data_IF_584470277231
#
_entry.id   IF_584470277231
#
_cell.length_a   1.000
_cell.length_b   1.000
_cell.length_c   1.000
_cell.angle_alpha   90.00
_cell.angle_beta   90.00
_cell.angle_gamma   90.00
#
_symmetry.space_group_name_H-M   'P 1'
#
loop_
_entity.id
_entity.type
_entity.pdbx_description
1 polymer ?
#
# COMPACT_ATOMS: atom_id res chain seq x y z
N UNK A 1 18.02 -10.41 12.68
CA UNK A 1 18.29 -8.81 13.90
C UNK A 1 17.36 -8.05 13.50
N UNK A 2 16.63 -7.37 15.22
CA UNK A 2 15.65 -6.19 15.39
C UNK A 2 16.74 -4.94 14.46
N UNK A 3 15.84 -4.28 13.79
CA UNK A 3 16.36 -2.89 12.98
C UNK A 3 16.62 -2.07 14.31
N UNK A 4 17.63 -1.09 14.48
CA UNK A 4 17.24 -0.07 15.66
C UNK A 4 16.29 0.77 15.60
N UNK A 5 16.15 0.83 16.51
CA UNK A 5 14.94 2.14 16.47
C UNK A 5 15.03 3.19 16.13
N UNK A 6 16.68 3.69 16.16
CA UNK A 6 16.55 4.74 15.32
C UNK A 6 18.05 5.01 14.72
N UNK A 7 17.47 5.40 13.18
CA UNK A 7 18.57 5.46 12.59
C UNK A 7 20.21 6.09 12.76
N UNK A 8 19.58 7.51 13.20
CA UNK A 8 20.63 8.12 13.69
C UNK A 8 20.04 9.56 14.70
N UNK A 9 21.00 9.62 15.55
CA UNK A 9 20.44 11.23 16.53
C UNK A 9 19.88 12.40 15.95
N UNK A 10 20.72 12.67 14.87
CA UNK A 10 20.29 13.87 14.11
C UNK A 10 19.07 13.87 13.68
N UNK A 11 18.86 12.57 12.76
CA UNK A 11 17.33 12.24 12.11
C UNK A 11 15.67 12.65 13.44
N UNK A 12 16.20 12.07 14.93
CA UNK A 12 15.49 12.02 15.45
C UNK A 12 15.22 13.70 15.85
N UNK A 13 16.39 14.67 16.07
CA UNK A 13 16.36 16.16 16.28
C UNK A 13 15.76 17.19 15.14
N UNK A 14 15.94 16.33 13.96
CA UNK A 14 15.64 17.64 12.29
C UNK A 14 14.51 17.01 11.81
N UNK A 15 14.06 15.79 12.06
CA UNK A 15 12.88 14.55 11.30
C UNK A 15 11.82 14.48 12.33
N UNK A 16 12.56 14.04 13.43
CA UNK A 16 11.62 13.52 14.85
C UNK A 16 11.49 11.71 14.22
N UNK A 17 12.42 11.49 13.65
CA UNK A 17 12.14 10.16 13.02
C UNK A 17 12.64 9.07 13.82
N UNK A 18 11.92 8.51 14.23
CA UNK A 18 11.98 6.88 15.34
C UNK A 18 10.64 5.89 14.78
N UNK A 19 11.75 4.50 14.35
CA UNK A 19 11.40 3.06 13.70
C UNK A 19 9.99 2.78 15.14
N UNK A 20 8.68 2.26 14.91
CA UNK A 20 7.94 1.67 15.89
C UNK A 20 8.49 0.52 15.74
N UNK A 21 8.56 0.01 17.39
CA UNK A 21 8.79 -1.41 17.78
C UNK A 21 7.71 -2.29 17.26
N UNK A 22 8.19 -3.55 17.12
CA UNK A 22 7.43 -5.00 16.44
C UNK A 22 6.27 -5.14 17.50
N UNK A 23 6.77 -4.94 18.73
CA UNK A 23 5.48 -5.34 20.12
C UNK A 23 4.69 -3.48 19.86
N UNK A 24 4.44 -2.63 19.52
CA UNK A 24 3.45 -1.59 19.68
C UNK A 24 2.84 -1.74 18.29
N UNK A 25 3.70 -2.14 17.38
CA UNK A 25 2.93 -1.85 15.45
C UNK A 25 1.78 -3.35 15.78
N UNK A 26 2.55 -4.46 16.32
CA UNK A 26 1.47 -5.31 16.53
C UNK A 26 0.41 -5.01 17.85
N UNK A 27 0.48 -4.15 18.84
CA UNK A 27 -0.42 -4.07 19.67
C UNK A 27 -1.71 -3.58 19.07
N UNK A 28 -0.96 -2.60 18.45
CA UNK A 28 -2.25 -1.29 17.59
C UNK A 28 -2.94 -2.29 16.52
N UNK A 29 -2.34 -3.11 15.50
CA UNK A 29 -3.02 -3.60 14.41
C UNK A 29 -3.87 -4.84 15.39
N UNK A 30 -3.60 -5.25 16.32
CA UNK A 30 -4.55 -6.36 17.26
C UNK A 30 -5.81 -5.35 17.44
N UNK A 31 -6.16 -4.08 17.53
CA UNK A 31 -7.26 -3.05 17.57
C UNK A 31 -8.03 -2.86 16.07
N UNK A 32 -7.76 -3.69 15.46
CA UNK A 32 -8.26 -3.59 13.81
C UNK A 32 -7.78 -4.63 13.27
N UNK A 33 -7.94 -6.24 14.33
CA UNK A 33 -7.40 -6.91 13.23
C UNK A 33 -8.23 -7.56 12.36
N UNK A 34 -9.60 -7.66 12.25
CA UNK A 34 -10.54 -7.97 11.65
C UNK A 34 -10.01 -7.19 9.94
N UNK A 35 -9.72 -6.00 10.14
CA UNK A 35 -9.02 -5.44 8.94
C UNK A 35 -7.96 -5.27 8.61
N UNK A 36 -7.31 -5.67 9.49
CA UNK A 36 -5.65 -6.16 8.79
C UNK A 36 -5.62 -7.47 8.34
N UNK A 37 -6.53 -8.58 8.99
CA UNK A 37 -6.76 -9.66 8.07
C UNK A 37 -7.36 -9.69 6.55
N UNK A 38 -8.10 -8.45 6.05
CA UNK A 38 -9.01 -8.71 4.95
C UNK A 38 -8.25 -8.18 4.17
N UNK A 39 -8.61 -8.90 3.18
CA UNK A 39 -7.35 -8.71 1.47
C UNK A 39 -8.03 -7.19 0.62
N UNK A 40 -9.08 -6.63 1.03
CA UNK A 40 -9.42 -5.52 0.35
C UNK A 40 -9.41 -3.86 1.39
N UNK A 41 -9.28 -4.14 2.71
CA UNK A 41 -9.42 -3.21 3.56
C UNK A 41 -8.71 -2.06 3.42
N UNK A 42 -8.88 -1.21 3.15
CA UNK A 42 -7.65 -0.26 3.04
C UNK A 42 -6.82 0.75 4.21
N UNK A 43 -5.37 0.84 4.04
CA UNK A 43 -4.74 1.12 5.31
C UNK A 43 -3.95 2.80 5.38
N UNK A 44 -3.68 3.12 5.28
CA UNK A 44 -2.88 4.36 5.22
C UNK A 44 -2.26 5.06 6.29
N UNK A 45 -0.70 4.95 6.31
CA UNK A 45 -0.07 5.43 6.89
C UNK A 45 0.54 6.72 6.64
N UNK A 46 0.55 7.86 7.10
CA UNK A 46 1.17 9.12 6.72
C UNK A 46 1.91 9.83 7.12
N UNK A 47 2.79 8.84 7.91
CA UNK A 47 4.13 9.43 8.52
C UNK A 47 5.15 7.67 8.20
N UNK A 48 5.41 7.14 7.17
CA UNK A 48 5.20 5.30 7.40
C UNK A 48 6.58 5.14 7.60
N UNK A 49 7.79 6.10 7.14
CA UNK A 49 8.97 5.72 7.87
C UNK A 49 9.53 4.17 6.68
N UNK A 50 10.46 3.73 7.49
CA UNK A 50 10.72 2.41 6.42
C UNK A 50 9.59 0.85 6.15
N UNK A 51 8.36 1.46 6.83
CA UNK A 51 7.16 0.97 6.64
C UNK A 51 6.75 -0.32 7.81
N UNK A 52 7.45 -0.05 8.82
CA UNK A 52 7.32 -1.12 10.07
C UNK A 52 5.63 -1.83 10.39
N UNK A 53 4.67 -0.71 10.23
CA UNK A 53 3.28 -1.25 10.15
C UNK A 53 2.57 -1.93 9.18
N UNK A 54 3.39 -1.18 7.44
CA UNK A 54 3.04 -1.50 6.70
C UNK A 54 3.22 -2.53 6.40
N UNK A 55 4.61 -3.65 6.60
CA UNK A 55 5.18 -4.60 6.50
C UNK A 55 4.32 -5.37 7.10
N UNK A 56 3.62 -5.39 8.86
CA UNK A 56 2.93 -6.01 9.12
C UNK A 56 1.73 -6.47 8.63
N UNK A 57 1.05 -5.45 8.22
CA UNK A 57 0.03 -5.24 7.66
C UNK A 57 -0.09 -6.12 6.39
N UNK A 58 0.86 -5.82 5.18
CA UNK A 58 0.98 -6.85 3.97
C UNK A 58 1.48 -8.25 4.80
N UNK A 59 2.28 -8.94 5.55
CA UNK A 59 2.22 -10.32 5.93
C UNK A 59 0.96 -10.74 6.32
N UNK A 60 0.05 -9.94 7.08
CA UNK A 60 -1.59 -10.56 7.36
C UNK A 60 -2.06 -11.23 6.29
N UNK A 61 -1.79 -9.63 5.37
CA UNK A 61 -3.10 -9.70 4.14
C UNK A 61 -1.91 -11.49 3.39
N UNK A 62 -0.99 -10.99 3.25
CA UNK A 62 -0.70 -12.13 2.71
C UNK A 62 -0.76 -13.95 3.34
N UNK A 63 -0.85 -13.97 4.56
CA UNK A 63 -1.50 -14.85 5.61
C UNK A 63 -2.56 -15.45 4.71
N UNK A 64 -3.38 -14.58 5.07
CA UNK A 64 -4.95 -14.69 5.01
C UNK A 64 -4.97 -15.21 3.38
N UNK A 65 -4.78 -14.38 1.80
CA UNK A 65 -4.31 -14.80 0.69
C UNK A 65 -4.30 -15.86 0.77
N UNK A 66 -3.04 -16.46 0.86
CA UNK A 66 -2.78 -17.85 0.82
C UNK A 66 -3.63 -18.92 1.56
N UNK A 67 -4.16 -18.80 2.59
CA UNK A 67 -5.06 -19.73 3.29
C UNK A 67 -6.23 -19.93 2.48
N UNK A 68 -6.86 -18.78 1.63
CA UNK A 68 -8.51 -18.87 0.90
C UNK A 68 -7.63 -18.85 -0.21
N UNK A 69 -6.57 -18.73 -1.13
CA UNK A 69 -6.20 -18.84 -2.71
C UNK A 69 -4.94 -19.47 -3.25
N UNK A 70 -4.65 -20.02 -2.21
CA UNK A 70 -2.96 -20.62 -2.48
C UNK A 70 -2.92 -21.79 -3.19
N UNK A 71 -3.98 -22.43 -3.70
CA UNK A 71 -4.06 -23.85 -4.33
C UNK A 71 -4.74 -23.16 -5.75
N UNK A 72 -4.60 -22.04 -5.91
CA UNK A 72 -5.75 -21.31 -6.96
C UNK A 72 -4.68 -20.05 -7.91
N UNK A 73 -3.45 -20.26 -8.28
CA UNK A 73 -2.47 -19.47 -8.75
C UNK A 73 -2.78 -18.08 -9.37
N UNK A 74 -4.16 -18.07 -10.63
CA UNK A 74 -4.83 -17.11 -11.24
C UNK A 74 -5.42 -16.17 -10.38
N UNK A 75 -6.52 -16.68 -9.33
CA UNK A 75 -6.84 -16.46 -8.35
C UNK A 75 -5.91 -15.08 -7.08
N UNK A 76 -4.84 -15.89 -6.78
CA UNK A 76 -4.08 -15.41 -6.50
C UNK A 76 -3.21 -14.28 -6.92
N UNK A 77 -2.45 -14.75 -7.72
CA UNK A 77 -1.97 -13.64 -8.12
C UNK A 77 -3.22 -12.55 -8.60
N UNK A 78 -3.89 -12.47 -8.58
CA UNK A 78 -5.44 -11.27 -8.87
C UNK A 78 -5.39 -10.73 -7.11
N UNK A 79 -5.56 -11.52 -6.51
CA UNK A 79 -5.74 -11.04 -5.33
C UNK A 79 -4.83 -10.03 -4.60
N UNK A 80 -3.55 -10.93 -5.10
CA UNK A 80 -2.41 -10.39 -4.64
C UNK A 80 -2.01 -9.01 -4.62
N UNK A 81 -2.64 -8.57 -6.31
CA UNK A 81 -2.75 -6.99 -6.84
C UNK A 81 -3.59 -6.46 -5.72
N UNK A 82 -4.66 -6.61 -5.39
CA UNK A 82 -5.91 -6.52 -4.53
C UNK A 82 -5.01 -5.80 -3.17
N UNK A 83 -4.73 -6.77 -2.24
CA UNK A 83 -3.27 -6.81 -1.06
C UNK A 83 -2.28 -5.38 -1.32
N UNK A 84 -1.76 -5.55 -2.59
CA UNK A 84 -1.00 -3.97 -2.64
C UNK A 84 -1.71 -3.21 -2.71
N UNK A 85 -2.79 -3.39 -3.58
CA UNK A 85 -3.64 -2.06 -3.72
C UNK A 85 -4.12 -1.41 -2.77
N UNK A 86 -4.17 -2.35 -1.19
CA UNK A 86 -5.19 -1.82 0.02
C UNK A 86 -3.90 -1.00 1.14
N UNK A 87 -2.47 -0.87 0.40
CA UNK A 87 -1.86 -0.03 1.46
C UNK A 87 -1.34 0.75 1.27
N UNK A 88 -1.05 1.91 1.37
CA UNK A 88 -0.54 3.15 1.42
C UNK A 88 -0.03 3.86 2.25
N UNK A 89 1.45 4.85 1.87
CA UNK A 89 2.21 5.11 2.96
C UNK A 89 2.71 6.81 2.40
N UNK A 90 3.13 8.04 3.17
CA UNK A 90 3.65 8.62 3.09
C UNK A 90 4.48 9.32 3.83
N UNK A 91 5.69 9.39 3.35
CA UNK A 91 6.90 9.97 4.04
C UNK A 91 7.95 10.84 3.87
N UNK A 92 8.34 11.64 4.37
CA UNK A 92 8.67 12.99 3.97
C UNK A 92 10.24 12.74 3.26
N UNK A 93 11.13 12.09 4.23
CA UNK A 93 12.51 11.64 3.78
C UNK A 93 11.85 10.92 2.39
N UNK A 94 12.86 10.74 1.26
CA UNK A 94 12.91 9.59 0.25
C UNK A 94 13.74 8.38 0.51
N UNK A 95 14.67 8.45 1.22
CA UNK A 95 15.10 7.45 1.74
C UNK A 95 14.44 6.34 2.46
N UNK A 96 13.64 6.82 3.29
CA UNK A 96 12.71 6.12 3.66
C UNK A 96 11.55 5.16 2.94
N UNK A 97 11.05 6.15 1.91
CA UNK A 97 10.27 5.20 1.05
C UNK A 97 10.65 4.26 -0.26
N UNK A 98 11.98 4.70 -0.44
CA UNK A 98 13.01 3.91 -1.06
C UNK A 98 12.72 2.24 -0.36
N UNK A 99 13.58 2.67 1.33
CA UNK A 99 13.44 1.23 1.83
C UNK A 99 12.26 0.81 2.28
N UNK A 100 10.86 1.31 2.24
CA UNK A 100 9.20 0.65 2.54
C UNK A 100 9.22 0.08 1.32
N UNK A 101 9.38 0.27 0.18
CA UNK A 101 9.22 -0.32 -0.83
C UNK A 101 9.65 -1.43 -0.90
N UNK A 102 11.17 -1.45 -1.09
CA UNK A 102 11.98 -2.39 -1.21
C UNK A 102 11.73 -3.68 -0.07
N UNK A 103 11.14 -3.44 1.26
CA UNK A 103 11.11 -4.50 2.19
C UNK A 103 9.72 -4.86 1.83
N UNK A 104 8.54 -4.23 1.56
CA UNK A 104 7.40 -4.73 1.07
C UNK A 104 7.42 -5.61 -0.14
N UNK A 105 8.28 -5.20 -1.16
CA UNK A 105 8.25 -6.31 -2.13
C UNK A 105 9.16 -7.81 -1.89
N UNK A 106 10.53 -7.30 -1.34
CA UNK A 106 10.91 -8.43 -0.21
C UNK A 106 10.09 -9.45 0.04
N UNK A 107 9.14 -9.33 1.42
CA UNK A 107 8.33 -9.71 2.22
C UNK A 107 7.17 -10.33 1.36
N UNK A 108 7.16 -9.49 -0.13
CA UNK A 108 5.72 -10.31 -0.48
C UNK A 108 6.83 -11.74 -1.46
N UNK A 109 8.23 -11.39 -2.01
CA UNK A 109 8.66 -12.52 -2.74
C UNK A 109 9.40 -13.65 -1.90
N UNK A 110 9.54 -13.34 -0.69
CA UNK A 110 9.57 -14.29 0.51
C UNK A 110 8.14 -15.21 0.36
N UNK A 111 7.78 -14.59 0.89
CA UNK A 111 6.01 -15.58 0.69
C UNK A 111 5.24 -16.14 -0.31
N UNK A 112 6.15 -15.18 -1.73
CA UNK A 112 4.82 -16.02 -2.90
C UNK A 112 5.74 -17.04 -3.25
N UNK A 113 6.82 -17.38 -3.04
CA UNK A 113 7.67 -18.62 -3.74
C UNK A 113 7.07 -19.99 -3.23
N UNK A 114 7.63 -19.71 -2.23
CA UNK A 114 7.04 -21.22 -0.79
C UNK A 114 5.44 -21.64 -1.26
N UNK A 115 4.95 -20.29 -1.76
CA UNK A 115 2.98 -20.65 -1.63
C UNK A 115 2.72 -21.26 -3.39
N UNK A 116 2.99 -20.89 -3.84
CA UNK A 116 2.99 -20.74 -5.06
C UNK A 116 4.37 -22.01 -6.23
N UNK A 117 4.87 -22.22 -5.09
CA UNK A 117 6.09 -23.55 -6.41
C UNK A 117 6.70 -23.00 -7.20
N UNK A 118 6.90 -21.60 -7.91
CA UNK A 118 7.68 -20.95 -8.70
C UNK A 118 7.84 -19.27 -8.37
N UNK A 119 8.61 -19.07 -8.82
CA UNK A 119 9.05 -17.54 -9.19
C UNK A 119 7.80 -16.64 -9.35
N UNK A 120 7.70 -15.16 -8.91
CA UNK A 120 6.70 -14.34 -9.33
C UNK A 120 7.38 -14.08 -11.08
N UNK A 121 6.62 -14.27 -11.50
CA UNK A 121 6.86 -13.51 -13.00
C UNK A 121 6.95 -12.25 -13.26
N UNK A 122 7.90 -11.93 -14.12
CA UNK A 122 8.21 -10.44 -14.26
C UNK A 122 7.48 -9.23 -14.53
N UNK A 123 6.12 -10.27 -15.77
CA UNK A 123 4.89 -9.23 -15.63
C UNK A 123 4.05 -8.85 -14.32
N UNK A 124 3.52 -9.63 -13.77
CA UNK A 124 2.90 -9.40 -12.18
C UNK A 124 4.23 -8.39 -11.03
N UNK A 125 5.26 -8.91 -11.17
CA UNK A 125 5.97 -8.23 -9.95
C UNK A 125 6.17 -6.74 -10.82
N UNK A 126 6.10 -6.42 -11.93
CA UNK A 126 5.73 -4.67 -12.76
C UNK A 126 4.66 -4.62 -12.18
N UNK A 127 3.88 -5.12 -12.39
CA UNK A 127 2.48 -4.31 -11.42
C UNK A 127 2.54 -4.19 -10.34
N UNK A 128 2.82 -5.02 -9.35
CA UNK A 128 3.16 -4.95 -7.80
C UNK A 128 3.99 -3.44 -7.84
N UNK A 129 5.14 -3.46 -8.56
CA UNK A 129 6.52 -2.43 -8.05
C UNK A 129 5.44 -1.61 -8.81
N UNK A 130 4.77 -1.18 -9.54
CA UNK A 130 3.93 -0.36 -9.99
C UNK A 130 2.82 0.25 -9.25
N UNK A 131 2.08 -0.60 -8.63
CA UNK A 131 0.92 -0.45 -7.50
C UNK A 131 1.78 0.35 -6.38
N UNK A 132 3.07 -0.21 -5.73
CA UNK A 132 3.90 0.43 -4.38
C UNK A 132 4.16 1.16 -5.35
N UNK A 133 4.58 1.62 -6.14
CA UNK A 133 5.19 3.29 -6.47
C UNK A 133 4.01 4.41 -6.44
N UNK A 134 2.72 3.96 -7.05
CA UNK A 134 1.92 4.82 -6.37
C UNK A 134 1.39 4.98 -5.16
N UNK A 135 1.23 4.12 -4.83
CA UNK A 135 0.72 4.17 -3.37
C UNK A 135 1.78 4.60 -2.35
N UNK A 136 2.85 4.44 -2.25
CA UNK A 136 3.91 4.53 -1.42
C UNK A 136 4.60 5.71 -1.79
N UNK A 137 4.41 7.31 -1.39
CA UNK A 137 4.70 8.45 -1.64
C UNK A 137 5.98 9.25 -0.81
N UNK A 138 6.74 9.80 -1.47
CA UNK A 138 7.54 10.91 -1.00
C UNK A 138 6.64 12.25 -1.01
N UNK A 139 6.13 12.09 -0.04
CA UNK A 139 5.63 13.93 0.59
C UNK A 139 5.05 14.03 2.03
N UNK A 140 5.06 15.24 2.35
CA UNK A 140 4.44 15.66 3.18
C UNK A 140 3.09 15.83 4.15
N UNK A 141 2.46 15.00 4.45
CA UNK A 141 1.01 14.49 4.73
C UNK A 141 0.06 16.14 5.48
N UNK A 142 1.04 16.94 6.23
CA UNK A 142 0.63 17.99 6.78
C UNK A 142 0.49 18.93 5.79
N UNK A 143 1.08 18.90 4.77
CA UNK A 143 0.91 20.06 3.47
C UNK A 143 0.33 19.51 2.72
N UNK A 144 0.07 18.34 2.44
CA UNK A 144 -0.47 17.42 1.22
C UNK A 144 0.12 17.49 0.08
N UNK A 145 1.79 17.57 -0.24
CA UNK A 145 2.08 17.92 -1.18
C UNK A 145 3.16 17.28 -1.34
N UNK A 146 3.93 16.41 -2.34
CA UNK A 146 5.17 15.68 -2.87
C UNK A 146 6.14 16.80 -2.55
N UNK A 147 7.46 15.71 -2.43
CA UNK A 147 8.66 16.43 -2.42
C UNK A 147 9.02 17.78 -3.53
N UNK A 148 8.61 17.82 -4.78
CA UNK A 148 8.25 18.69 -5.56
C UNK A 148 7.14 19.29 -5.62
N UNK A 149 6.52 19.72 -4.73
CA UNK A 149 5.42 20.70 -4.45
C UNK A 149 3.74 20.49 -4.80
N UNK A 150 4.42 19.54 -5.78
CA UNK A 150 2.66 19.12 -5.93
C UNK A 150 1.73 18.20 -5.08
N UNK A 151 0.38 18.50 -5.49
CA UNK A 151 -0.38 17.88 -4.45
C UNK A 151 -0.07 16.14 -4.52
N UNK A 152 -0.50 15.64 -3.57
CA UNK A 152 -0.54 14.25 -3.21
C UNK A 152 -1.87 13.49 -3.60
N UNK A 153 -1.69 12.52 -4.85
CA UNK A 153 -2.69 11.96 -5.72
C UNK A 153 -2.55 10.64 -4.87
N UNK A 154 -3.62 9.89 -4.48
CA UNK A 154 -3.75 8.19 -4.10
C UNK A 154 -4.47 7.91 -5.85
N UNK A 155 -4.13 6.36 -5.73
CA UNK A 155 -4.56 5.72 -6.84
C UNK A 155 -5.50 4.84 -6.03
N UNK A 156 -7.26 4.47 -5.71
CA UNK A 156 -7.80 3.84 -5.46
C UNK A 156 -7.68 2.59 -6.70
N UNK A 157 -7.52 1.21 -6.32
CA UNK A 157 -7.39 0.07 -7.46
C UNK A 157 -8.53 -0.47 -7.21
N UNK A 158 -9.75 -0.74 -8.80
CA UNK A 158 -10.47 -1.17 -8.94
C UNK A 158 -10.52 -2.63 -10.14
N UNK A 159 -10.80 -3.66 -8.54
CA UNK A 159 -11.05 -5.06 -9.44
C UNK A 159 -12.41 -5.12 -9.90
N UNK A 160 -12.33 -5.54 -11.39
CA UNK A 160 -13.85 -5.97 -12.16
C UNK A 160 -13.88 -7.50 -11.69
N UNK A 161 -15.33 -7.86 -11.10
CA UNK A 161 -16.15 -9.23 -11.05
C UNK A 161 -16.32 -9.64 -12.04
N UNK A 162 -16.25 -11.03 -12.52
CA UNK A 162 -16.47 -12.22 -11.62
C UNK A 162 -15.29 -12.82 -10.99
N UNK A 163 -14.03 -12.73 -12.04
CA UNK A 163 -12.62 -12.90 -11.84
C UNK A 163 -11.39 -12.45 -11.16
N UNK A 164 -12.02 -10.60 -11.09
CA UNK A 164 -10.99 -10.24 -10.78
C UNK A 164 -9.44 -9.81 -11.90
N UNK A 165 -9.79 -10.37 -13.00
CA UNK A 165 -8.80 -10.15 -13.90
C UNK A 165 -8.64 -8.87 -14.62
N UNK A 166 -9.09 -8.20 -14.35
CA UNK A 166 -9.16 -7.09 -15.11
C UNK A 166 -9.36 -5.53 -13.82
N UNK A 167 -9.06 -4.49 -13.86
CA UNK A 167 -8.59 -3.66 -13.02
C UNK A 167 -8.55 -2.48 -13.61
N UNK A 168 -9.01 -1.12 -13.18
CA UNK A 168 -9.04 0.19 -13.17
C UNK A 168 -8.48 0.90 -11.83
N UNK A 169 -8.40 1.76 -12.23
CA UNK A 169 -8.03 3.09 -10.89
C UNK A 169 -8.50 4.43 -10.85
N UNK A 170 -9.36 5.05 -10.32
CA UNK A 170 -9.34 6.23 -9.62
C UNK A 170 -8.76 7.06 -9.01
N UNK A 171 -8.20 8.22 -9.38
CA UNK A 171 -7.50 9.33 -8.46
C UNK A 171 -7.92 10.28 -7.66
N UNK A 172 -7.68 10.56 -6.55
CA UNK A 172 -8.09 11.36 -5.40
C UNK A 172 -6.70 12.31 -4.92
N UNK A 173 -7.24 13.75 -4.77
CA UNK A 173 -6.80 14.45 -4.22
C UNK A 173 -6.37 14.06 -2.28
N UNK A 174 -5.59 14.20 -2.03
CA UNK A 174 -5.20 13.75 -0.18
C UNK A 174 -6.11 15.14 0.67
N UNK A 175 -5.75 16.45 0.11
CA UNK A 175 -6.23 17.26 0.95
C UNK A 175 -7.97 17.33 0.69
N UNK A 176 -8.30 17.36 -0.29
CA UNK A 176 -9.64 16.93 -0.26
C UNK A 176 -10.68 15.61 0.36
N UNK A 177 -9.86 14.66 0.31
CA UNK A 177 -10.08 13.18 0.64
C UNK A 177 -9.79 13.59 2.43
N UNK A 178 -9.09 14.15 2.86
CA UNK A 178 -8.94 14.22 4.50
C UNK A 178 -10.38 15.09 4.72
N UNK A 179 -10.15 16.57 4.05
CA UNK A 179 -10.85 17.39 4.38
C UNK A 179 -12.53 17.27 4.21
N UNK A 180 -13.53 16.01 3.64
CA UNK A 180 -13.81 15.98 3.23
C UNK A 180 -14.78 14.91 3.92
N UNK A 181 -13.71 14.25 5.16
CA UNK A 181 -14.07 12.96 5.84
C UNK A 181 -13.86 13.46 7.35
N UNK A 182 -14.17 14.86 8.03
CA UNK A 182 -14.17 15.35 9.42
C UNK A 182 -15.43 14.87 9.84
N UNK A 183 -15.68 13.88 10.43
CA UNK A 183 -16.39 13.48 11.51
C UNK A 183 -17.29 12.58 10.93
N UNK A 184 -17.15 11.35 10.06
CA UNK A 184 -17.36 10.24 9.36
C UNK A 184 -17.04 9.11 9.42
N UNK A 185 -17.66 7.80 9.45
CA UNK A 185 -16.45 6.87 9.51
C UNK A 185 -15.80 6.80 7.98
N UNK A 186 -14.48 6.66 8.46
CA UNK A 186 -13.47 6.79 7.56
C UNK A 186 -13.60 5.64 6.29
N UNK A 187 -13.84 6.39 5.18
CA UNK A 187 -13.91 5.68 3.85
C UNK A 187 -12.53 6.17 3.17
N UNK A 188 -11.25 6.08 3.15
CA UNK A 188 -10.42 6.47 2.40
C UNK A 188 -10.60 6.83 1.45
N UNK A 189 -11.73 6.78 0.46
CA UNK A 189 -12.50 6.76 -1.24
C UNK A 189 -13.78 7.09 -1.10
N UNK A 190 -14.47 7.52 -0.10
CA UNK A 190 -15.78 7.51 -0.04
C UNK A 190 -16.30 8.49 -1.06
N UNK A 191 -17.75 8.58 -1.38
CA UNK A 191 -18.59 8.64 -2.31
C UNK A 191 -18.70 10.27 -2.64
N UNK A 192 -17.85 10.41 -1.73
CA UNK A 192 -18.43 12.45 -1.71
C UNK A 192 -16.91 12.86 -2.88
N UNK A 193 -16.31 12.15 -2.65
CA UNK A 193 -14.64 12.80 -3.48
C UNK A 193 -14.78 12.17 -4.92
N UNK A 194 -15.51 11.62 -5.14
CA UNK A 194 -15.36 11.39 -6.98
C UNK A 194 -15.67 12.90 -7.52
N UNK A 195 -15.83 14.01 -7.01
CA UNK A 195 -15.93 15.04 -7.81
C UNK A 195 -14.36 15.83 -8.49
N UNK A 196 -13.04 15.24 -8.39
CA UNK A 196 -11.89 15.31 -8.76
C UNK A 196 -11.33 13.73 -9.53
N UNK A 197 -12.49 12.32 -9.17
CA UNK A 197 -12.10 11.51 -9.49
C UNK A 197 -11.57 11.05 -11.07
N UNK A 198 -10.39 10.61 -11.65
CA UNK A 198 -10.31 10.55 -13.21
C UNK A 198 -10.36 8.86 -13.06
N UNK A 199 -11.19 8.52 -13.81
CA UNK A 199 -11.39 6.63 -13.91
C UNK A 199 -10.50 6.31 -15.19
N UNK A 200 -9.84 5.52 -14.99
CA UNK A 200 -9.27 4.56 -16.50
C UNK A 200 -10.21 3.58 -16.80
N UNK A 201 -10.38 3.17 -18.09
CA UNK A 201 -10.80 1.92 -18.25
C UNK A 201 -10.13 0.74 -17.86
N UNK A 202 -10.52 -0.03 -17.54
CA UNK A 202 -9.97 -1.64 -17.02
C UNK A 202 -9.40 -2.34 -18.36
N UNK A 203 -8.55 -2.79 -17.61
CA UNK A 203 -6.99 -3.66 -18.63
C UNK A 203 -7.14 -4.77 -18.11
N UNK A 204 -6.43 -5.79 -18.21
CA UNK A 204 -5.73 -6.76 -18.11
C UNK A 204 -4.41 -6.74 -16.34
N UNK A 205 -4.68 -7.59 -15.60
CA UNK A 205 -3.79 -6.68 -14.03
C UNK A 205 -2.57 -6.92 -14.93
N UNK A 206 -2.04 -7.76 -15.78
CA UNK A 206 -0.83 -8.03 -16.16
C UNK A 206 -0.46 -6.10 -16.92
N UNK A 207 -1.15 -5.78 -17.38
CA UNK A 207 -0.73 -4.70 -17.95
C UNK A 207 -0.70 -3.59 -16.81
N UNK A 208 -1.33 -3.48 -15.78
CA UNK A 208 -1.10 -2.45 -14.81
C UNK A 208 -0.09 -1.20 -14.83
N UNK A 209 1.16 -2.29 -15.12
CA UNK A 209 2.40 -1.11 -15.60
C UNK A 209 2.25 -0.18 -16.29
N UNK A 210 1.89 -0.57 -17.64
CA UNK A 210 1.17 0.67 -18.64
C UNK A 210 0.18 1.52 -18.18
N UNK A 211 -0.31 1.65 -17.29
CA UNK A 211 -1.32 2.82 -16.70
C UNK A 211 -0.29 3.85 -16.48
N UNK A 212 -0.49 5.14 -17.01
CA UNK A 212 -0.04 6.72 -16.79
C UNK A 212 1.25 6.63 -17.58
N UNK A 213 1.61 5.85 -18.43
CA UNK A 213 2.52 5.95 -19.54
C UNK A 213 1.93 7.02 -20.74
#
# INVERSE_FOLDING_TARGET
MELPQVKSKQRVADHGEVYTNPREVNAMLNLVKEQSFSLSATFLEPACGNGNFLIEILHRKLCTLAEQYGKQPLAYDTHLLQVVGSIYGIDILPDNIAECRERLFSELLSTYEPIQGHPLEDALANSVRFIMQKNLICGDALTYKTADGQPIVFYEWLFSAPDFTQVAYRTFDFETTTAGNVGKQLDMFGISNEIHAQTSVYKPYLEISKFGN
#
